data_IF_956046564021
#
_entry.id   IF_956046564021
#
_cell.length_a   1.000
_cell.length_b   1.000
_cell.length_c   1.000
_cell.angle_alpha   90.00
_cell.angle_beta   90.00
_cell.angle_gamma   90.00
#
_symmetry.space_group_name_H-M   'P 1'
#
loop_
_entity.id
_entity.type
_entity.pdbx_description
1 polymer ?
#
# COMPACT_ATOMS: atom_id res chain seq x y z
N UNK A 1 6.15 -28.61 -11.61
CA UNK A 1 5.92 -27.16 -11.95
C UNK A 1 6.33 -25.74 -11.60
N UNK A 2 6.60 -25.27 -12.83
CA UNK A 2 7.72 -24.08 -13.21
C UNK A 2 7.12 -22.72 -12.98
N UNK A 3 7.99 -22.49 -12.38
CA UNK A 3 8.07 -20.72 -11.88
C UNK A 3 6.69 -20.37 -11.04
N UNK A 4 6.23 -20.68 -10.05
CA UNK A 4 4.91 -20.61 -9.01
C UNK A 4 4.13 -19.34 -8.98
N UNK A 5 3.03 -19.06 -9.70
CA UNK A 5 2.65 -17.72 -10.00
C UNK A 5 3.19 -16.63 -9.42
N UNK A 6 3.82 -15.69 -10.26
CA UNK A 6 3.79 -14.46 -10.08
C UNK A 6 2.58 -13.77 -9.54
N UNK A 7 1.21 -13.55 -10.35
CA UNK A 7 0.46 -13.43 -9.63
C UNK A 7 -0.28 -13.36 -8.07
N UNK A 8 -0.33 -14.83 -7.83
CA UNK A 8 -0.52 -15.61 -6.69
C UNK A 8 0.47 -14.97 -5.71
N UNK A 9 2.14 -14.33 -6.06
CA UNK A 9 2.99 -14.05 -4.93
C UNK A 9 2.53 -12.17 -4.84
N UNK A 10 2.33 -11.99 -6.09
CA UNK A 10 1.97 -10.15 -6.38
C UNK A 10 0.64 -9.97 -5.01
N UNK A 11 0.00 -10.81 -5.22
CA UNK A 11 -1.32 -10.51 -4.65
C UNK A 11 -1.13 -10.85 -2.88
N UNK A 12 -0.26 -11.65 -2.64
CA UNK A 12 0.45 -12.06 -1.57
C UNK A 12 0.95 -11.25 -0.82
N UNK A 13 1.79 -10.56 -1.40
CA UNK A 13 3.00 -9.60 -1.25
C UNK A 13 2.39 -8.61 -1.05
N UNK A 14 1.29 -7.69 -1.90
CA UNK A 14 -0.41 -7.83 -1.58
C UNK A 14 -0.63 -7.44 0.22
N UNK A 15 -1.53 -8.12 -0.23
CA UNK A 15 -1.96 -8.86 1.49
C UNK A 15 -1.38 -8.03 2.43
N UNK A 16 0.49 -8.90 2.61
CA UNK A 16 1.62 -8.43 3.52
C UNK A 16 1.63 -6.95 3.60
N UNK A 17 1.69 -6.04 2.65
CA UNK A 17 2.19 -4.50 2.41
C UNK A 17 0.62 -4.10 3.20
N UNK A 18 -0.57 -4.58 3.13
CA UNK A 18 -2.44 -4.36 3.67
C UNK A 18 -1.91 -4.15 5.05
N UNK A 19 -2.00 -5.36 5.43
CA UNK A 19 -1.55 -5.54 7.07
C UNK A 19 -0.74 -4.30 7.58
N UNK A 20 0.68 -4.39 6.89
CA UNK A 20 2.26 -3.31 7.55
C UNK A 20 1.23 -1.77 7.47
N UNK A 21 0.42 -1.84 6.77
CA UNK A 21 -0.28 0.11 6.76
C UNK A 21 -1.38 -0.19 7.70
N UNK A 22 -1.69 -0.83 8.00
CA UNK A 22 -3.29 -1.04 8.89
C UNK A 22 -2.38 -1.64 10.30
N UNK A 23 -1.44 -2.21 10.52
CA UNK A 23 -0.83 -2.36 11.83
C UNK A 23 0.15 -2.05 12.19
N UNK A 24 1.03 -1.27 11.30
CA UNK A 24 2.05 -0.74 12.40
C UNK A 24 2.05 0.99 12.10
N UNK A 25 2.00 1.62 13.01
CA UNK A 25 1.66 3.06 13.40
C UNK A 25 3.45 4.13 13.83
N UNK A 26 3.79 3.08 14.47
CA UNK A 26 5.16 3.48 14.54
C UNK A 26 6.54 2.61 13.94
N UNK A 27 7.74 3.53 14.54
CA UNK A 27 9.16 2.67 13.98
C UNK A 27 9.51 1.71 14.40
N UNK A 28 9.06 0.98 15.38
CA UNK A 28 9.50 -0.14 15.87
C UNK A 28 8.77 -1.01 15.36
N UNK A 29 7.26 -1.11 15.01
CA UNK A 29 6.06 -2.21 14.39
C UNK A 29 6.84 -2.11 13.03
N UNK A 30 7.38 -0.97 12.53
CA UNK A 30 7.82 -1.41 10.89
C UNK A 30 9.11 -2.04 10.96
N UNK A 31 10.05 -1.82 11.45
CA UNK A 31 11.15 -2.21 12.07
C UNK A 31 11.66 -4.16 11.88
N UNK A 32 10.36 -4.32 12.80
CA UNK A 32 10.01 -6.10 13.27
C UNK A 32 9.04 -6.41 11.95
N UNK A 33 7.91 -5.76 11.33
CA UNK A 33 7.68 -6.47 10.37
C UNK A 33 8.92 -6.58 9.18
N UNK A 34 9.69 -5.43 8.88
CA UNK A 34 10.29 -5.94 7.75
C UNK A 34 11.66 -7.27 8.16
N UNK A 35 11.91 -7.07 9.32
CA UNK A 35 12.68 -8.16 9.67
C UNK A 35 11.70 -9.38 9.44
N UNK A 36 10.59 -9.72 10.12
CA UNK A 36 9.85 -10.91 9.74
C UNK A 36 9.56 -11.13 8.36
N UNK A 37 9.30 -9.81 7.91
CA UNK A 37 8.99 -10.40 6.18
C UNK A 37 10.00 -10.65 5.30
N UNK A 38 11.43 -10.66 5.46
CA UNK A 38 12.33 -10.58 5.34
C UNK A 38 12.78 -12.35 5.43
N UNK A 39 12.87 -12.82 6.70
CA UNK A 39 12.92 -13.91 7.39
C UNK A 39 11.95 -15.08 6.51
N UNK A 40 10.95 -14.55 6.34
CA UNK A 40 9.48 -15.29 5.43
C UNK A 40 10.19 -15.60 4.16
N UNK A 41 10.54 -14.49 3.28
CA UNK A 41 11.01 -14.33 1.81
C UNK A 41 12.29 -14.87 1.17
N UNK A 42 13.10 -15.04 3.03
CA UNK A 42 14.28 -15.97 2.10
C UNK A 42 13.92 -17.46 2.78
N UNK A 43 13.18 -17.63 3.61
CA UNK A 43 12.42 -18.83 4.14
C UNK A 43 11.74 -19.42 2.33
N UNK A 44 11.27 -19.04 2.10
CA UNK A 44 10.04 -19.46 1.15
C UNK A 44 11.34 -19.49 -0.68
N UNK A 45 12.03 -18.51 -0.47
CA UNK A 45 12.85 -18.86 -1.33
C UNK A 45 13.77 -20.10 -1.11
N UNK A 46 14.43 -20.50 -0.09
CA UNK A 46 15.15 -21.64 0.23
C UNK A 46 14.15 -22.91 -0.07
N UNK A 47 12.84 -23.04 0.04
CA UNK A 47 12.11 -23.76 0.53
C UNK A 47 11.48 -24.50 -1.49
N UNK A 48 11.52 -23.33 -2.15
CA UNK A 48 11.41 -23.43 -3.81
C UNK A 48 12.36 -23.84 -4.50
N UNK A 49 13.84 -23.71 -3.94
CA UNK A 49 14.97 -23.97 -4.45
C UNK A 49 14.85 -25.78 -3.75
N UNK A 50 14.39 -26.21 -2.89
CA UNK A 50 14.74 -27.74 -2.12
C UNK A 50 13.63 -28.69 -3.05
N UNK A 51 12.48 -27.86 -2.85
CA UNK A 51 11.21 -28.54 -4.07
C UNK A 51 11.36 -29.25 -4.85
N UNK A 52 12.29 -28.50 -6.52
CA UNK A 52 12.57 -28.94 -7.69
C UNK A 52 13.97 -29.82 -7.85
N UNK A 53 14.23 -30.67 -7.42
CA UNK A 53 15.22 -31.84 -8.27
C UNK A 53 15.07 -33.30 -7.72
N UNK A 54 14.49 -34.02 -8.32
CA UNK A 54 15.69 -35.23 -8.56
C UNK A 54 16.02 -35.85 -9.87
N UNK A 55 17.42 -35.58 -9.95
CA UNK A 55 18.13 -35.60 -11.16
C UNK A 55 18.70 -37.03 -10.86
N UNK A 56 19.30 -38.01 -11.91
CA UNK A 56 19.22 -38.73 -12.00
C UNK A 56 21.26 -38.58 -11.29
N UNK A 57 21.78 -39.64 -10.76
CA UNK A 57 23.08 -39.11 -10.05
C UNK A 57 24.37 -38.57 -11.02
N UNK A 58 24.49 -39.09 -12.20
CA UNK A 58 25.18 -38.12 -13.02
C UNK A 58 25.60 -36.87 -13.42
N UNK A 59 24.10 -36.01 -12.91
CA UNK A 59 23.87 -34.38 -13.53
C UNK A 59 24.18 -34.05 -12.46
N UNK A 60 24.64 -34.73 -11.12
CA UNK A 60 24.80 -33.87 -9.68
C UNK A 60 26.10 -33.41 -9.60
N UNK A 61 27.50 -34.18 -10.84
CA UNK A 61 28.54 -33.27 -10.30
C UNK A 61 28.68 -31.96 -11.44
N UNK A 62 27.72 -31.62 -12.17
CA UNK A 62 28.16 -30.51 -13.11
C UNK A 62 27.38 -29.12 -12.47
N UNK A 63 26.43 -29.67 -12.28
CA UNK A 63 25.34 -28.42 -11.19
C UNK A 63 25.35 -27.88 -10.06
N UNK A 64 26.65 -28.28 -9.41
CA UNK A 64 27.26 -28.16 -7.90
C UNK A 64 27.81 -26.46 -8.13
N UNK A 65 28.40 -26.12 -9.26
CA UNK A 65 28.67 -25.07 -8.82
C UNK A 65 28.29 -23.53 -9.86
N UNK A 66 26.71 -24.06 -9.97
CA UNK A 66 25.75 -22.77 -10.19
C UNK A 66 24.35 -23.33 -9.44
N UNK A 67 24.69 -22.99 -8.34
CA UNK A 67 23.90 -22.45 -7.54
C UNK A 67 23.30 -21.25 -7.49
N UNK A 68 22.10 -21.19 -8.34
CA UNK A 68 21.28 -19.15 -7.93
C UNK A 68 21.24 -19.09 -6.82
N UNK A 69 22.04 -18.26 -5.95
CA UNK A 69 22.06 -18.08 -4.45
C UNK A 69 20.37 -17.69 -4.81
N UNK A 70 19.95 -17.75 -3.46
CA UNK A 70 18.29 -17.40 -3.37
C UNK A 70 18.80 -16.11 -3.13
N UNK A 71 17.73 -14.91 -3.45
CA UNK A 71 18.23 -13.50 -3.79
C UNK A 71 18.17 -12.86 -2.21
N UNK A 72 19.33 -13.73 -1.63
CA UNK A 72 19.49 -12.65 -0.31
C UNK A 72 20.09 -11.13 -0.69
N UNK A 73 18.50 -10.65 -0.21
CA UNK A 73 18.74 -9.04 -0.52
C UNK A 73 19.82 -8.61 0.54
N UNK A 74 20.39 -9.22 1.25
CA UNK A 74 21.92 -8.92 2.08
C UNK A 74 22.01 -7.86 3.17
N UNK A 75 20.60 -7.04 2.93
CA UNK A 75 20.42 -6.17 3.96
C UNK A 75 20.46 -6.40 5.46
N UNK A 76 21.40 -5.71 6.51
CA UNK A 76 21.81 -5.58 7.56
C UNK A 76 21.19 -5.28 8.09
N UNK A 77 20.93 -4.62 9.37
CA UNK A 77 20.43 -3.83 10.12
C UNK A 77 20.20 -2.47 9.83
N UNK A 78 21.42 -2.07 9.79
CA UNK A 78 21.69 -0.39 9.36
C UNK A 78 20.81 -0.57 8.29
N UNK A 79 20.96 -1.05 6.68
CA UNK A 79 20.35 -1.02 5.73
C UNK A 79 18.95 -0.86 6.06
N UNK A 80 18.49 -1.71 6.76
CA UNK A 80 17.10 -1.97 7.41
C UNK A 80 16.49 -0.59 8.18
N UNK A 81 17.50 -0.28 8.87
CA UNK A 81 17.42 1.06 9.74
C UNK A 81 17.00 2.59 8.84
N UNK A 82 18.19 2.66 7.44
CA UNK A 82 18.08 2.85 6.15
C UNK A 82 16.83 3.12 5.56
N UNK A 83 15.71 2.17 5.53
CA UNK A 83 14.83 1.99 4.80
C UNK A 83 13.96 2.80 5.67
N UNK A 84 13.72 3.02 7.24
CA UNK A 84 12.99 3.32 8.05
C UNK A 84 13.43 4.22 8.82
N UNK A 85 14.48 5.43 8.37
CA UNK A 85 14.48 6.38 9.06
C UNK A 85 14.01 6.96 10.81
N UNK A 86 14.60 7.23 11.47
CA UNK A 86 14.08 7.95 12.51
C UNK A 86 13.05 8.70 12.44
N UNK A 87 11.69 8.52 12.86
CA UNK A 87 10.38 9.32 12.12
C UNK A 87 9.73 9.03 11.27
N UNK A 88 10.29 7.70 10.59
CA UNK A 88 9.65 7.20 9.31
C UNK A 88 8.39 6.93 9.59
N UNK A 89 7.11 7.68 9.52
CA UNK A 89 5.89 7.63 8.88
C UNK A 89 5.70 6.82 7.45
N UNK A 90 4.38 5.88 7.23
CA UNK A 90 4.32 5.82 5.97
C UNK A 90 4.20 6.86 4.72
N UNK A 91 4.70 6.14 3.81
CA UNK A 91 5.10 7.57 3.09
C UNK A 91 4.02 8.27 2.01
N UNK A 92 3.74 9.33 2.42
CA UNK A 92 2.03 10.39 2.13
C UNK A 92 2.44 10.36 0.68
N UNK A 93 1.05 10.05 -0.21
CA UNK A 93 0.95 10.36 -1.60
C UNK A 93 0.86 11.33 -2.15
N UNK A 94 0.15 12.37 -1.26
CA UNK A 94 -0.06 13.83 -1.45
C UNK A 94 1.13 14.59 -1.86
N UNK A 95 1.29 15.16 -2.99
CA UNK A 95 2.34 16.00 -3.53
C UNK A 95 2.81 17.38 -2.72
N UNK A 96 2.15 17.92 -1.77
CA UNK A 96 1.62 19.41 -0.80
C UNK A 96 0.62 19.22 -0.15
N UNK A 97 0.47 20.11 0.83
CA UNK A 97 -0.50 20.57 1.99
C UNK A 97 -0.08 21.99 1.89
N UNK A 98 -1.73 22.24 2.16
CA UNK A 98 -1.83 24.00 2.78
C UNK A 98 -3.33 24.36 3.23
N UNK A 99 -3.19 24.95 4.31
CA UNK A 99 -4.63 25.27 5.36
C UNK A 99 -5.38 24.16 5.44
N UNK A 100 -4.85 22.61 5.59
CA UNK A 100 -5.23 21.49 6.17
C UNK A 100 -6.06 20.96 4.67
N UNK A 101 -5.47 21.35 3.56
CA UNK A 101 -5.93 20.50 2.48
C UNK A 101 -5.06 19.61 2.08
N UNK A 102 -4.61 18.39 1.91
CA UNK A 102 -3.71 17.70 0.61
C UNK A 102 -4.14 17.60 -0.63
N UNK A 103 -3.26 17.77 -1.54
CA UNK A 103 -3.25 17.95 -2.98
C UNK A 103 -2.27 16.48 -3.18
N UNK A 104 -3.17 15.67 -4.39
CA UNK A 104 -2.91 14.32 -5.07
C UNK A 104 -2.74 14.75 -6.40
N UNK A 105 -1.56 14.25 -6.95
CA UNK A 105 -1.90 13.52 -8.18
C UNK A 105 -2.58 12.54 -8.85
N UNK A 106 -3.38 12.55 -9.74
CA UNK A 106 -4.42 11.49 -10.04
C UNK A 106 -3.16 10.46 -11.02
N UNK A 107 -2.88 9.16 -10.44
CA UNK A 107 -2.00 8.20 -11.36
C UNK A 107 -2.76 7.64 -12.21
N UNK A 108 -3.65 7.92 -12.52
CA UNK A 108 -4.67 7.24 -13.72
C UNK A 108 -5.12 8.49 -14.93
N UNK A 109 -4.64 9.87 -14.63
CA UNK A 109 -4.99 10.65 -15.22
C UNK A 109 -3.25 11.40 -15.88
N UNK A 110 -2.85 11.90 -17.18
CA UNK A 110 -1.60 11.93 -17.26
C UNK A 110 -1.12 12.50 -16.75
N UNK A 111 0.45 13.25 -17.12
CA UNK A 111 1.22 14.47 -16.17
C UNK A 111 0.64 15.67 -15.99
N UNK A 112 -0.20 16.12 -17.14
CA UNK A 112 -1.20 17.63 -16.92
C UNK A 112 -1.98 17.49 -16.62
N UNK A 113 -2.36 16.68 -15.19
CA UNK A 113 -3.78 16.84 -14.93
C UNK A 113 -3.96 17.77 -13.59
N UNK A 114 -4.69 18.62 -13.14
CA UNK A 114 -4.87 19.14 -12.40
C UNK A 114 -4.83 18.48 -11.39
N UNK A 115 -4.15 18.86 -9.84
CA UNK A 115 -3.93 18.39 -8.53
C UNK A 115 -5.66 18.17 -8.46
N UNK A 116 -5.53 17.11 -7.17
CA UNK A 116 -7.03 17.04 -6.49
C UNK A 116 -6.70 17.51 -5.03
N UNK A 117 -7.16 18.35 -4.80
CA UNK A 117 -7.37 18.89 -3.16
C UNK A 117 -8.09 17.94 -2.46
N UNK A 118 -7.81 17.66 -1.14
CA UNK A 118 -8.48 16.59 0.10
C UNK A 118 -8.46 16.85 1.18
N UNK A 119 -9.45 16.96 1.61
CA UNK A 119 -10.20 16.97 3.38
C UNK A 119 -10.69 16.01 3.86
N UNK A 120 -9.44 15.75 4.54
CA UNK A 120 -10.62 14.52 5.84
C UNK A 120 -11.09 15.48 7.05
N UNK A 121 -12.16 14.99 7.15
CA UNK A 121 -12.87 14.92 8.31
C UNK A 121 -13.22 13.78 9.69
N UNK A 122 -12.76 13.59 9.76
CA UNK A 122 -12.70 12.09 10.69
C UNK A 122 -13.31 10.88 10.01
N UNK A 123 -14.05 10.77 11.26
CA UNK A 123 -14.73 8.83 11.21
C UNK A 123 -15.50 9.30 11.50
N UNK A 124 -17.14 9.37 11.43
CA UNK A 124 -18.33 9.63 11.60
C UNK A 124 -18.98 8.07 11.26
N UNK A 125 -20.27 7.67 12.34
CA UNK A 125 -20.76 6.57 12.61
C UNK A 125 -19.76 5.74 12.22
N UNK A 126 -18.56 5.35 12.55
CA UNK A 126 -17.44 4.34 11.99
C UNK A 126 -16.92 4.26 10.51
N UNK A 127 -17.20 5.58 10.04
CA UNK A 127 -17.16 5.57 8.64
C UNK A 127 -15.94 7.09 8.07
N UNK A 128 -14.92 6.68 7.67
CA UNK A 128 -14.08 7.72 7.19
C UNK A 128 -14.90 8.61 6.32
N UNK A 129 -14.79 10.00 6.44
CA UNK A 129 -15.08 10.77 5.93
C UNK A 129 -13.91 11.56 5.17
N UNK A 130 -14.35 11.42 4.06
CA UNK A 130 -13.13 12.46 2.63
C UNK A 130 -13.68 12.99 1.56
N UNK A 131 -13.37 14.55 1.55
CA UNK A 131 -13.67 15.33 0.24
C UNK A 131 -12.89 15.44 -0.56
N UNK A 132 -13.25 15.07 -1.76
CA UNK A 132 -11.98 15.42 -3.08
C UNK A 132 -12.24 16.72 -4.05
N UNK A 133 -11.51 17.55 -4.43
CA UNK A 133 -12.07 18.57 -5.24
C UNK A 133 -10.96 18.89 -6.30
N UNK A 134 -11.63 18.87 -7.74
CA UNK A 134 -10.86 18.97 -8.85
C UNK A 134 -11.78 20.12 -9.28
N UNK A 135 -11.34 21.41 -9.34
CA UNK A 135 -12.08 22.64 -9.66
C UNK A 135 -13.48 22.76 -8.89
N UNK A 136 -14.39 23.03 -9.68
CA UNK A 136 -15.75 22.97 -9.44
C UNK A 136 -16.28 21.34 -8.43
N UNK A 137 -15.64 20.04 -9.22
CA UNK A 137 -16.03 19.09 -8.98
C UNK A 137 -16.23 18.77 -7.69
N UNK A 138 -16.59 18.43 -6.73
CA UNK A 138 -16.52 17.52 -5.36
C UNK A 138 -17.50 16.22 -5.42
N UNK A 139 -16.35 14.64 -5.12
CA UNK A 139 -16.38 13.43 -5.10
C UNK A 139 -16.35 13.63 -2.98
N UNK A 140 -17.30 12.81 -2.20
CA UNK A 140 -17.13 12.47 -1.02
C UNK A 140 -16.70 10.66 -0.77
N UNK A 141 -15.90 10.62 -0.37
CA UNK A 141 -15.15 9.37 0.05
C UNK A 141 -15.86 8.47 1.12
N UNK A 142 -16.20 7.54 1.22
CA UNK A 142 -16.53 7.16 2.78
C UNK A 142 -16.14 5.34 2.44
N UNK A 143 -15.64 4.73 3.88
CA UNK A 143 -15.30 3.52 3.84
C UNK A 143 -15.12 3.47 5.47
N UNK A 144 -16.06 1.99 5.46
CA UNK A 144 -15.92 1.12 7.12
C UNK A 144 -14.65 1.01 7.83
N UNK A 145 -14.71 0.40 8.65
CA UNK A 145 -13.23 0.36 9.42
C UNK A 145 -12.32 -0.91 9.07
N UNK A 146 -13.06 -1.30 7.74
CA UNK A 146 -12.01 -2.30 7.69
C UNK A 146 -11.37 -1.77 5.74
N UNK A 147 -12.32 -1.17 5.30
CA UNK A 147 -12.04 0.15 3.82
C UNK A 147 -11.72 -0.96 2.98
N UNK A 148 -12.17 -2.01 2.89
CA UNK A 148 -12.21 -3.38 1.52
C UNK A 148 -12.96 -2.75 0.33
N UNK A 149 -14.20 -1.46 0.69
CA UNK A 149 -14.42 -0.99 -0.41
C UNK A 149 -15.27 0.85 0.22
N UNK A 150 -14.90 0.89 -1.40
CA UNK A 150 -15.13 3.25 -0.60
C UNK A 150 -16.56 3.21 -1.41
N UNK A 151 -17.44 3.74 -0.92
CA UNK A 151 -18.42 4.86 -1.49
C UNK A 151 -18.16 5.86 -1.94
N UNK A 152 -18.46 6.35 -3.00
CA UNK A 152 -18.10 7.62 -3.93
C UNK A 152 -19.51 8.45 -3.79
N UNK A 153 -19.53 9.35 -3.38
CA UNK A 153 -20.91 10.56 -3.69
C UNK A 153 -20.33 11.44 -4.49
N UNK A 154 -20.80 11.86 -5.38
CA UNK A 154 -20.81 13.10 -6.65
C UNK A 154 -20.97 14.12 -5.54
N UNK A 155 -20.94 15.12 -5.31
CA UNK A 155 -21.58 15.99 -4.50
C UNK A 155 -22.28 17.14 -5.79
N UNK A 156 -22.52 17.69 -7.12
CA UNK A 156 -22.93 18.48 -7.77
C UNK A 156 -23.80 19.41 -7.37
N UNK A 157 -23.81 20.26 -6.45
CA UNK A 157 -25.00 21.31 -6.31
C UNK A 157 -26.22 20.52 -6.06
N UNK A 158 -27.31 21.06 -6.68
CA UNK A 158 -29.04 20.45 -6.32
C UNK A 158 -29.43 18.86 -6.96
N UNK A 159 -28.18 18.15 -6.91
CA UNK A 159 -28.51 17.23 -7.72
C UNK A 159 -27.90 15.36 -6.74
N UNK A 160 -28.27 14.96 -5.64
CA UNK A 160 -28.01 13.58 -5.29
C UNK A 160 -27.73 12.61 -6.18
N UNK A 161 -26.05 12.13 -6.66
CA UNK A 161 -26.21 11.07 -7.85
C UNK A 161 -25.69 10.25 -6.83
N UNK A 162 -26.06 8.70 -7.79
CA UNK A 162 -26.23 7.25 -6.80
C UNK A 162 -24.96 7.45 -6.26
N UNK A 163 -24.54 6.89 -5.12
CA UNK A 163 -23.50 6.14 -4.55
C UNK A 163 -22.25 5.34 -5.43
N UNK A 164 -21.49 5.47 -5.78
CA UNK A 164 -20.75 3.85 -6.67
C UNK A 164 -19.86 4.00 -5.26
N UNK A 165 -20.09 2.17 -5.00
CA UNK A 165 -19.03 1.46 -4.83
C UNK A 165 -18.55 0.88 -5.87
N UNK A 166 -16.83 1.13 -5.02
CA UNK A 166 -15.34 0.67 -5.23
C UNK A 166 -14.82 -0.05 -4.72
N UNK A 167 -14.15 -0.68 -5.31
CA UNK A 167 -13.04 -1.90 -4.13
C UNK A 167 -11.55 -0.96 -3.74
N UNK A 168 -11.41 -0.96 -2.77
CA UNK A 168 -9.82 -0.28 -2.83
C UNK A 168 -8.80 -1.79 -2.82
N UNK A 169 -8.57 -0.93 -4.43
CA UNK A 169 -7.24 -1.63 -5.03
C UNK A 169 -6.42 -1.20 -5.28
N UNK A 170 -5.68 -0.18 -4.55
CA UNK A 170 -4.65 0.61 -4.58
C UNK A 170 -3.92 1.65 -5.30
N UNK A 171 -4.21 0.93 -6.35
CA UNK A 171 -4.33 1.64 -7.94
C UNK A 171 -4.97 3.10 -8.58
N UNK A 172 -6.17 3.64 -7.83
CA UNK A 172 -7.08 4.66 -7.97
C UNK A 172 -6.78 5.45 -7.28
N UNK A 173 -6.66 6.87 -7.53
CA UNK A 173 -7.02 8.05 -6.86
C UNK A 173 -7.59 8.05 -5.46
N UNK A 174 -8.90 7.35 -5.61
CA UNK A 174 -9.34 7.25 -4.38
C UNK A 174 -9.25 6.11 -2.93
N UNK A 175 -8.67 5.12 -3.67
CA UNK A 175 -7.63 4.08 -2.66
C UNK A 175 -6.42 4.79 -2.56
N UNK A 176 -5.72 5.55 -3.03
CA UNK A 176 -4.22 6.15 -2.25
C UNK A 176 -4.70 7.32 -1.53
N UNK A 177 -6.39 8.32 -1.37
CA UNK A 177 -6.76 9.19 -0.88
C UNK A 177 -6.87 8.30 0.72
N UNK A 178 -7.84 7.06 0.64
CA UNK A 178 -8.35 6.77 1.90
C UNK A 178 -7.28 6.15 2.17
N UNK A 179 -6.43 5.39 1.79
CA UNK A 179 -5.40 4.76 2.46
C UNK A 179 -4.34 5.07 3.05
N UNK A 180 -4.10 7.41 2.62
CA UNK A 180 -3.46 7.65 3.61
C UNK A 180 -4.92 8.02 5.16
N UNK A 181 -5.48 7.98 4.82
CA UNK A 181 -6.26 8.78 5.50
C UNK A 181 -6.32 7.11 7.01
N UNK A 182 -6.44 6.04 6.46
CA UNK A 182 -6.62 4.71 7.63
C UNK A 182 -5.38 5.06 7.81
N UNK A 183 -4.11 5.07 7.65
CA UNK A 183 -2.85 5.07 8.01
C UNK A 183 -2.94 6.49 8.72
N UNK A 184 -3.14 7.09 8.89
CA UNK A 184 -3.53 8.63 9.79
C UNK A 184 -1.87 9.69 9.09
N UNK A 185 -2.31 9.19 7.78
CA UNK A 185 -1.29 10.54 7.26
C UNK A 185 -2.31 12.00 7.11
N UNK A 186 -3.44 11.98 7.34
CA UNK A 186 -4.10 13.13 7.26
C UNK A 186 -4.95 13.05 8.20
N UNK A 187 -4.61 14.59 8.60
CA UNK A 187 -5.32 15.38 9.84
C UNK A 187 -6.71 15.49 9.70
N UNK A 188 -7.77 15.02 10.66
CA UNK A 188 -9.21 15.88 10.57
C UNK A 188 -9.31 17.24 10.37
N UNK A 189 -9.97 17.43 9.79
CA UNK A 189 -10.56 19.49 9.60
C UNK A 189 -11.35 19.35 10.56
N UNK A 190 -10.78 20.34 11.77
CA UNK A 190 -11.40 20.64 13.27
C UNK A 190 -10.94 20.02 14.23
N UNK A 191 -10.37 18.98 13.97
CA UNK A 191 -9.10 18.88 15.53
C UNK A 191 -8.51 20.41 16.18
N UNK A 192 -8.90 20.55 16.29
CA UNK A 192 -8.23 21.55 17.36
C UNK A 192 -8.17 21.41 19.04
#
# INVERSE_FOLDING_TARGET
MHAADRRAFTIASDQQWRWREQNCRDRACLLDWYRRRQAELQAQAGSALAGDVRLPDKAAAAAQTVRAEPLRLKLNDVQIAGIAPPGAMPWPHYVRVDSGEYFYEDPQAGAAAALVGVRYYGIENGQYIIEASRGKAVLRYTCSADCAYIGQLALPGDIEKDMVIVRNDRNSLPSVIVNDAVNGLLAPTGAR
#
